data_IF_721263219816
#
_entry.id   IF_721263219816
#
_cell.length_a   1.000
_cell.length_b   1.000
_cell.length_c   1.000
_cell.angle_alpha   90.00
_cell.angle_beta   90.00
_cell.angle_gamma   90.00
#
_symmetry.space_group_name_H-M   'P 1'
#
loop_
_entity.id
_entity.type
_entity.pdbx_description
1 polymer ?
#
# COMPACT_ATOMS: atom_id res chain seq x y z
N UNK A 1 -20.74 -16.45 22.08
CA UNK A 1 -21.86 -16.18 22.39
C UNK A 1 -22.61 -14.67 23.06
N UNK A 2 -22.39 -13.96 23.29
CA UNK A 2 -22.36 -12.66 24.02
C UNK A 2 -21.38 -11.51 22.70
N UNK A 3 -20.42 -11.28 22.10
CA UNK A 3 -20.16 -10.66 21.68
C UNK A 3 -20.69 -10.86 20.16
N UNK A 4 -20.90 -12.39 19.69
CA UNK A 4 -22.13 -12.20 18.57
C UNK A 4 -23.31 -11.60 18.41
N UNK A 5 -23.86 -11.83 19.71
CA UNK A 5 -25.21 -10.94 19.81
C UNK A 5 -25.23 -9.47 20.00
N UNK A 6 -24.26 -9.01 20.60
CA UNK A 6 -23.73 -7.71 20.51
C UNK A 6 -23.06 -7.24 19.19
N UNK A 7 -22.77 -7.67 18.22
CA UNK A 7 -22.25 -8.22 16.49
C UNK A 7 -23.56 -7.30 16.12
N UNK A 8 -24.34 -8.74 16.19
CA UNK A 8 -25.80 -8.48 15.70
C UNK A 8 -26.80 -7.46 15.76
N UNK A 9 -27.14 -7.21 17.19
CA UNK A 9 -27.68 -6.12 17.57
C UNK A 9 -27.01 -4.94 17.03
N UNK A 10 -25.79 -4.73 16.78
CA UNK A 10 -25.38 -3.46 16.39
C UNK A 10 -25.09 -3.73 14.76
N UNK A 11 -25.10 -4.38 14.05
CA UNK A 11 -25.38 -5.01 12.49
C UNK A 11 -26.68 -4.50 11.98
N UNK A 12 -27.87 -4.97 13.17
CA UNK A 12 -29.42 -5.19 13.11
C UNK A 12 -29.84 -2.96 13.11
N UNK A 13 -29.59 -2.41 13.76
CA UNK A 13 -29.26 -1.25 13.94
C UNK A 13 -28.51 -0.06 12.86
N UNK A 14 -27.93 -0.68 11.75
CA UNK A 14 -27.09 -0.26 10.06
C UNK A 14 -28.81 -0.50 9.67
N UNK A 15 -29.54 0.30 9.32
CA UNK A 15 -30.47 -0.07 8.36
C UNK A 15 -29.64 0.09 7.07
N UNK A 16 -29.68 -0.67 6.28
CA UNK A 16 -28.95 -0.92 4.56
C UNK A 16 -29.76 0.29 3.95
N UNK A 17 -29.37 1.11 3.37
CA UNK A 17 -29.76 2.37 2.45
C UNK A 17 -30.68 2.10 1.33
N UNK A 18 -30.82 0.92 0.98
CA UNK A 18 -30.98 0.29 -0.49
C UNK A 18 -30.58 -0.99 -0.47
N UNK A 19 -30.56 -1.98 -1.18
CA UNK A 19 -30.43 -3.08 -1.55
C UNK A 19 -28.83 -2.69 -2.78
N UNK A 20 -28.76 -1.61 -3.28
CA UNK A 20 -27.24 -1.61 -3.48
C UNK A 20 -26.16 -0.74 -2.96
N UNK A 21 -26.69 -0.32 -1.64
CA UNK A 21 -25.86 -0.23 -0.78
C UNK A 21 -25.72 -1.28 0.36
N UNK A 22 -26.45 -2.13 -0.04
CA UNK A 22 -25.91 -3.27 1.04
C UNK A 22 -24.97 -4.20 0.74
N UNK A 23 -25.42 -4.41 -0.50
CA UNK A 23 -24.19 -5.48 -1.42
C UNK A 23 -23.03 -4.56 -1.38
N UNK A 24 -22.46 -3.52 -1.78
CA UNK A 24 -21.32 -2.41 -1.62
C UNK A 24 -21.11 -2.56 -0.46
N UNK A 25 -21.44 -2.87 0.75
CA UNK A 25 -21.40 -2.76 1.86
C UNK A 25 -20.52 -4.17 2.12
N UNK A 26 -21.52 -5.13 1.63
CA UNK A 26 -21.14 -6.85 2.11
C UNK A 26 -19.74 -7.03 1.21
N UNK A 27 -19.30 -6.71 0.07
CA UNK A 27 -18.49 -6.63 -0.71
C UNK A 27 -17.18 -6.04 0.01
N UNK A 28 -17.38 -4.76 0.51
CA UNK A 28 -16.41 -3.93 1.10
C UNK A 28 -15.78 -5.05 2.63
N UNK A 29 -16.96 -5.44 3.23
CA UNK A 29 -16.67 -5.93 4.30
C UNK A 29 -15.71 -7.46 4.46
N UNK A 30 -16.38 -7.94 3.09
CA UNK A 30 -16.08 -9.41 3.73
C UNK A 30 -15.24 -10.02 2.54
N UNK A 31 -14.25 -8.81 1.53
CA UNK A 31 -13.48 -9.02 0.51
C UNK A 31 -12.38 -9.21 1.35
N UNK A 32 -11.11 -10.06 0.39
CA UNK A 32 -9.75 -10.15 1.61
C UNK A 32 -9.28 -9.43 1.14
N UNK A 33 -8.52 -9.32 2.08
CA UNK A 33 -6.91 -7.79 1.77
C UNK A 33 -5.94 -8.83 0.76
N UNK A 34 -5.62 -8.10 -0.26
CA UNK A 34 -4.29 -8.69 -0.92
C UNK A 34 -3.28 -7.34 -1.42
N UNK A 35 -1.89 -8.02 -1.35
CA UNK A 35 -1.20 -6.80 -2.50
C UNK A 35 -1.75 -6.47 -3.98
N UNK A 36 -1.14 -5.60 -4.59
CA UNK A 36 -1.12 -5.01 -5.45
C UNK A 36 -0.10 -4.73 -5.76
N UNK A 37 0.91 -5.26 -7.05
CA UNK A 37 2.26 -5.06 -7.54
C UNK A 37 1.83 -3.94 -8.49
N UNK A 38 0.95 -3.65 -8.74
CA UNK A 38 0.94 -2.81 -10.32
C UNK A 38 0.91 -1.19 -10.53
N UNK A 39 1.36 -0.65 -9.31
CA UNK A 39 2.06 0.68 -8.85
C UNK A 39 3.53 0.48 -8.64
N UNK A 40 4.04 -0.58 -7.89
CA UNK A 40 5.45 -0.53 -8.12
C UNK A 40 5.64 -1.24 -9.22
N UNK A 41 5.22 -2.37 -9.86
CA UNK A 41 6.13 -2.31 -11.28
C UNK A 41 6.11 -1.04 -12.00
N UNK A 42 4.79 -0.34 -12.24
CA UNK A 42 4.60 0.97 -12.95
C UNK A 42 5.88 2.11 -12.64
N UNK A 43 6.01 2.23 -11.23
CA UNK A 43 7.09 3.29 -11.41
C UNK A 43 8.49 2.92 -11.37
N UNK A 44 8.41 1.59 -10.78
CA UNK A 44 9.77 0.82 -11.06
C UNK A 44 10.31 0.75 -13.13
N UNK A 45 9.39 1.04 -13.85
CA UNK A 45 9.47 1.19 -15.24
C UNK A 45 9.69 2.58 -14.92
N UNK A 46 9.14 3.65 -15.01
CA UNK A 46 9.16 4.69 -15.38
C UNK A 46 10.55 5.37 -14.63
N UNK A 47 10.95 4.99 -13.82
CA UNK A 47 12.38 5.11 -13.21
C UNK A 47 13.37 4.11 -13.42
N UNK A 48 13.12 3.51 -14.14
CA UNK A 48 13.92 2.44 -15.00
C UNK A 48 14.66 3.00 -16.66
N UNK A 49 13.25 3.40 -17.20
CA UNK A 49 13.17 4.29 -18.37
C UNK A 49 14.22 5.66 -18.51
N UNK A 50 14.86 6.02 -17.40
CA UNK A 50 15.75 7.03 -17.49
C UNK A 50 15.22 8.33 -17.60
N UNK A 51 13.51 8.71 -18.38
CA UNK A 51 13.21 9.96 -18.10
C UNK A 51 12.96 10.74 -16.65
N UNK A 52 13.27 10.18 -15.88
CA UNK A 52 13.53 10.78 -14.20
C UNK A 52 15.05 11.79 -14.30
N UNK A 53 15.90 10.81 -14.97
CA UNK A 53 17.35 11.29 -14.42
C UNK A 53 17.86 12.97 -15.10
N UNK A 54 18.52 12.91 -14.15
CA UNK A 54 19.32 14.13 -14.06
C UNK A 54 18.33 15.37 -13.79
N UNK A 55 16.58 15.21 -13.77
CA UNK A 55 15.94 16.52 -13.25
C UNK A 55 15.90 16.65 -12.21
N UNK A 56 15.18 17.51 -11.53
CA UNK A 56 14.55 18.21 -10.01
C UNK A 56 14.00 16.85 -9.19
N UNK A 57 14.18 16.44 -8.69
CA UNK A 57 12.84 15.76 -7.69
C UNK A 57 11.95 15.65 -7.40
N UNK A 58 11.09 16.87 -7.26
CA UNK A 58 9.92 17.62 -7.48
C UNK A 58 9.59 16.94 -8.72
N UNK A 59 10.02 17.74 -9.70
CA UNK A 59 10.03 16.80 -11.29
C UNK A 59 9.75 15.60 -11.48
N UNK A 60 10.40 14.88 -11.14
CA UNK A 60 10.85 13.17 -11.16
C UNK A 60 9.40 12.72 -10.64
N UNK A 61 9.09 13.40 -9.21
CA UNK A 61 7.83 12.68 -8.49
C UNK A 61 6.22 13.28 -9.19
N UNK A 62 6.57 13.95 -9.99
CA UNK A 62 5.16 14.91 -10.87
C UNK A 62 5.48 13.69 -12.18
N UNK A 63 6.37 13.71 -12.72
CA UNK A 63 6.16 13.11 -13.98
C UNK A 63 6.15 11.21 -13.15
N UNK A 64 6.19 10.97 -12.59
CA UNK A 64 6.16 9.77 -11.83
C UNK A 64 4.93 8.88 -11.98
N UNK A 65 3.99 10.16 -10.97
CA UNK A 65 2.60 10.38 -10.99
C UNK A 65 1.71 10.67 -11.48
N UNK A 66 2.27 11.35 -12.89
CA UNK A 66 1.76 11.74 -14.55
C UNK A 66 1.63 9.94 -15.26
N UNK A 67 2.76 9.43 -14.85
CA UNK A 67 2.80 8.37 -15.98
C UNK A 67 2.11 6.91 -15.42
N UNK A 68 1.69 7.01 -13.69
CA UNK A 68 0.72 5.87 -13.33
C UNK A 68 -0.10 6.72 -13.69
N UNK A 69 -0.83 7.67 -13.52
CA UNK A 69 -2.08 8.06 -13.74
C UNK A 69 -2.47 7.62 -15.37
N UNK A 70 -1.80 7.54 -15.83
CA UNK A 70 -2.23 7.07 -17.91
C UNK A 70 -2.05 5.70 -17.53
N UNK A 71 -1.70 5.28 -16.68
CA UNK A 71 -1.15 3.43 -16.69
C UNK A 71 -2.21 2.45 -15.88
N UNK A 72 -2.55 3.33 -14.57
CA UNK A 72 -3.50 2.16 -13.48
C UNK A 72 -4.28 1.50 -14.34
N UNK A 73 -5.11 0.15 -13.52
CA UNK A 73 -6.19 0.12 -13.85
C UNK A 73 -7.28 0.66 -13.28
N UNK A 74 -8.73 0.62 -14.25
CA UNK A 74 -9.41 1.44 -13.42
C UNK A 74 -10.71 0.55 -13.73
N UNK A 75 -10.80 -0.35 -12.49
CA UNK A 75 -12.20 -1.03 -12.69
C UNK A 75 -13.09 -0.50 -11.88
N UNK A 76 -14.25 -0.60 -12.40
CA UNK A 76 -15.59 -0.15 -12.04
C UNK A 76 -16.24 -1.63 -11.86
N UNK A 77 -16.74 -1.32 -10.18
CA UNK A 77 -17.76 -2.26 -9.66
C UNK A 77 -19.19 -1.86 -9.69
N UNK A 78 -20.18 -2.87 -9.83
CA UNK A 78 -21.35 -2.90 -10.02
C UNK A 78 -22.30 -2.32 -9.09
N UNK A 79 -23.07 -1.07 -9.23
CA UNK A 79 -23.58 -0.43 -8.43
C UNK A 79 -23.07 0.49 -7.81
N UNK A 80 -21.62 1.12 -8.21
CA UNK A 80 -21.17 2.20 -7.60
C UNK A 80 -21.45 3.67 -8.18
N UNK A 81 -21.59 4.61 -7.55
CA UNK A 81 -21.92 5.85 -8.22
C UNK A 81 -20.66 6.74 -7.93
N UNK A 82 -19.89 6.58 -7.01
CA UNK A 82 -18.72 7.16 -7.02
C UNK A 82 -17.80 5.95 -7.34
N UNK A 83 -17.05 6.47 -7.95
CA UNK A 83 -15.67 5.63 -8.98
C UNK A 83 -14.83 5.87 -8.70
N UNK A 84 -13.45 4.56 -8.15
CA UNK A 84 -12.09 5.22 -7.79
C UNK A 84 -11.73 3.80 -6.85
N UNK A 85 -10.55 3.44 -7.15
CA UNK A 85 -9.99 2.45 -5.92
C UNK A 85 -8.47 2.64 -6.17
N UNK A 86 -7.58 1.94 -5.12
CA UNK A 86 -6.45 2.55 -5.21
C UNK A 86 -5.70 1.58 -5.83
N UNK A 87 -6.16 0.23 -6.34
CA UNK A 87 -5.42 -1.10 -6.82
C UNK A 87 -6.56 -1.39 -7.78
N UNK A 88 -6.08 -2.62 -8.33
CA UNK A 88 -6.87 -3.15 -8.71
C UNK A 88 -8.47 -3.94 -8.78
N UNK A 89 -8.94 -3.78 -7.84
CA UNK A 89 -10.26 -3.84 -6.93
C UNK A 89 -10.50 -3.66 -5.75
N UNK A 90 -11.72 -3.89 -5.03
CA UNK A 90 -11.67 -3.98 -3.76
C UNK A 90 -10.63 -4.44 -2.87
N UNK A 91 -9.98 -3.74 -2.17
CA UNK A 91 -9.27 -4.36 -1.33
C UNK A 91 -7.77 -4.67 -1.58
N UNK A 92 -7.27 -4.36 -3.20
CA UNK A 92 -6.04 -4.53 -3.27
C UNK A 92 -5.19 -3.44 -3.55
N UNK A 93 -4.60 -3.59 -2.35
CA UNK A 93 -3.72 -2.26 -1.25
C UNK A 93 -2.06 -2.47 -2.54
N UNK A 94 -2.08 -1.17 -3.42
CA UNK A 94 -1.00 -0.73 -3.62
C UNK A 94 0.55 -0.43 -2.55
N UNK A 95 1.65 -1.18 -2.90
CA UNK A 95 2.99 -0.79 -2.22
C UNK A 95 3.54 0.24 -2.67
N UNK A 96 4.42 0.80 -2.48
CA UNK A 96 5.31 2.24 -1.75
C UNK A 96 6.50 1.91 -2.29
N UNK A 97 7.39 1.35 -3.03
CA UNK A 97 8.88 0.88 -2.90
C UNK A 97 9.54 1.66 -3.33
N UNK A 98 9.38 3.66 -3.55
CA UNK A 98 10.51 4.31 -3.40
C UNK A 98 10.17 5.06 -1.77
N UNK A 99 9.20 4.35 -0.74
CA UNK A 99 9.57 4.95 0.19
C UNK A 99 9.95 3.54 1.24
N UNK A 100 9.37 2.88 0.80
CA UNK A 100 10.07 1.14 1.80
C UNK A 100 9.81 0.04 1.03
N UNK A 101 11.01 -0.63 0.67
CA UNK A 101 10.54 -2.04 -0.63
C UNK A 101 10.66 -2.58 0.34
N UNK A 102 9.76 -3.47 0.18
CA UNK A 102 9.22 -4.79 1.13
C UNK A 102 9.99 -6.07 0.88
N UNK A 103 11.01 -6.59 1.72
CA UNK A 103 11.84 -8.10 1.22
C UNK A 103 10.68 -9.20 1.19
N UNK A 104 11.12 -10.08 0.54
CA UNK A 104 10.56 -11.47 0.32
C UNK A 104 9.99 -11.98 1.76
N UNK A 105 10.88 -12.15 3.16
CA UNK A 105 10.45 -12.30 3.59
C UNK A 105 9.50 -11.33 4.47
N UNK A 106 9.11 -9.89 4.52
CA UNK A 106 7.99 -8.79 4.68
C UNK A 106 7.04 -9.70 3.85
N UNK A 107 6.99 -9.69 2.74
CA UNK A 107 5.96 -10.34 2.03
C UNK A 107 5.50 -11.39 2.60
N UNK A 108 6.19 -12.35 3.13
CA UNK A 108 5.47 -13.73 3.70
C UNK A 108 5.18 -13.46 4.66
N UNK A 109 5.31 -12.98 5.62
CA UNK A 109 4.83 -12.35 7.12
C UNK A 109 3.91 -11.83 6.71
N UNK A 110 4.02 -10.89 5.55
CA UNK A 110 2.25 -10.24 5.43
C UNK A 110 1.32 -11.10 5.11
N UNK A 111 1.50 -12.26 4.00
CA UNK A 111 0.87 -13.15 3.65
C UNK A 111 0.38 -14.55 4.79
N UNK A 112 1.12 -14.54 5.64
CA UNK A 112 0.50 -15.63 6.56
C UNK A 112 0.21 -14.79 8.05
N UNK A 113 0.65 -13.67 8.62
CA UNK A 113 0.42 -13.17 9.48
C UNK A 113 -1.40 -13.67 10.01
N UNK A 114 -1.77 -13.91 11.32
CA UNK A 114 -2.65 -14.11 11.91
C UNK A 114 -3.70 -12.74 11.94
N UNK A 115 -3.42 -11.86 12.40
CA UNK A 115 -3.94 -10.57 12.36
C UNK A 115 -3.90 -9.94 10.87
N UNK A 116 -4.63 -9.22 10.30
CA UNK A 116 -4.94 -8.69 9.32
C UNK A 116 -4.03 -8.67 8.42
N UNK A 117 -4.46 -9.92 7.57
CA UNK A 117 -3.32 -10.62 6.59
C UNK A 117 -3.77 -9.75 5.65
N UNK A 118 -2.21 -9.68 4.52
CA UNK A 118 -2.72 -8.89 3.24
C UNK A 118 -1.83 -9.90 2.07
N UNK A 119 -2.48 -10.68 2.01
CA UNK A 119 -2.42 -11.47 0.75
C UNK A 119 -1.90 -11.18 -0.43
N UNK A 120 -0.44 -12.38 -0.61
CA UNK A 120 0.63 -11.83 -1.51
C UNK A 120 0.39 -13.20 -2.43
N UNK A 121 0.19 -13.09 -3.85
CA UNK A 121 0.05 -14.17 -5.07
C UNK A 121 1.91 -14.21 -5.04
N UNK A 122 1.98 -15.51 -5.33
CA UNK A 122 3.53 -15.36 -6.18
C UNK A 122 3.82 -14.85 -7.27
N UNK A 123 2.63 -14.66 -8.22
CA UNK A 123 3.14 -13.45 -9.34
C UNK A 123 3.77 -11.98 -8.47
N UNK A 124 3.06 -11.76 -7.52
CA UNK A 124 3.17 -10.58 -6.57
C UNK A 124 5.15 -10.41 -6.19
N UNK A 125 5.50 -11.89 -5.45
CA UNK A 125 6.54 -12.07 -5.01
C UNK A 125 7.44 -12.53 -6.08
N UNK A 126 7.24 -13.02 -7.37
CA UNK A 126 8.38 -13.03 -8.20
C UNK A 126 8.53 -11.77 -8.97
N UNK A 127 7.63 -10.91 -8.75
CA UNK A 127 8.04 -9.32 -9.33
C UNK A 127 8.79 -8.70 -8.52
N UNK A 128 8.40 -9.06 -7.00
CA UNK A 128 9.28 -8.20 -6.42
C UNK A 128 10.57 -8.77 -6.04
N UNK A 129 11.07 -10.17 -6.26
CA UNK A 129 12.44 -10.86 -6.77
C UNK A 129 13.49 -10.51 -7.67
N UNK A 130 12.61 -10.40 -8.96
CA UNK A 130 13.17 -9.70 -10.00
C UNK A 130 13.35 -8.32 -10.22
N UNK A 131 12.48 -7.58 -10.32
CA UNK A 131 12.43 -6.34 -10.87
C UNK A 131 12.30 -5.42 -9.55
N UNK A 132 11.41 -5.73 -8.65
CA UNK A 132 11.15 -4.34 -7.74
C UNK A 132 12.49 -4.13 -6.55
N UNK A 133 12.72 -5.29 -5.83
CA UNK A 133 13.46 -4.81 -4.69
C UNK A 133 15.23 -4.82 -5.20
N UNK A 134 15.66 -5.29 -6.55
CA UNK A 134 17.06 -5.29 -7.04
C UNK A 134 16.93 -3.51 -7.47
N UNK A 135 15.69 -2.98 -7.61
CA UNK A 135 15.67 -1.55 -8.33
C UNK A 135 16.05 -0.47 -7.07
N UNK A 136 14.90 -0.88 -6.02
CA UNK A 136 14.63 0.06 -5.18
C UNK A 136 15.23 -0.16 -3.70
N UNK A 137 16.00 -1.47 -3.67
CA UNK A 137 16.96 -1.32 -2.65
C UNK A 137 18.59 -0.44 -2.50
N UNK A 138 18.75 0.19 -1.49
CA UNK A 138 19.23 0.85 -0.54
C UNK A 138 19.17 2.58 -1.65
N UNK A 139 18.01 2.62 -2.61
CA UNK A 139 17.56 4.10 -2.74
C UNK A 139 16.13 4.52 -2.32
N UNK A 140 15.30 3.22 -1.91
CA UNK A 140 14.29 3.36 -0.98
C UNK A 140 14.04 4.84 -0.24
N UNK A 141 13.46 5.45 0.52
CA UNK A 141 13.31 6.59 1.40
C UNK A 141 13.73 5.82 2.79
N UNK A 142 13.20 4.87 3.46
CA UNK A 142 14.13 4.38 4.25
C UNK A 142 15.67 3.87 4.75
N UNK A 143 16.01 3.71 3.26
CA UNK A 143 17.44 3.19 3.12
C UNK A 143 18.21 4.49 3.19
N UNK A 144 17.71 5.69 2.73
CA UNK A 144 18.58 6.49 3.06
C UNK A 144 18.29 7.27 4.04
N UNK A 145 16.97 7.09 4.96
CA UNK A 145 16.77 7.85 6.54
C UNK A 145 17.93 7.21 7.45
N UNK A 146 17.66 5.52 6.96
CA UNK A 146 18.51 4.44 8.63
C UNK A 146 20.08 5.03 7.99
N UNK A 147 20.38 5.37 6.52
CA UNK A 147 21.84 5.38 6.49
C UNK A 147 22.70 6.80 7.04
N UNK A 148 21.49 7.80 7.23
CA UNK A 148 21.97 8.93 7.74
C UNK A 148 21.93 9.16 9.11
N UNK A 149 21.48 8.35 9.49
CA UNK A 149 21.03 8.61 10.94
C UNK A 149 22.51 8.17 12.28
N UNK A 150 22.56 8.47 12.87
CA UNK A 150 23.72 8.17 14.13
C UNK A 150 23.65 6.56 14.43
N UNK A 151 24.85 5.80 15.23
CA UNK A 151 24.54 4.97 16.25
C UNK A 151 23.89 4.90 17.21
N UNK A 152 23.81 5.68 17.58
CA UNK A 152 23.59 6.10 19.17
C UNK A 152 21.95 5.89 18.94
N UNK A 153 21.16 7.03 17.82
CA UNK A 153 19.73 6.65 17.21
C UNK A 153 19.23 5.39 16.87
N UNK A 154 20.41 4.74 16.01
CA UNK A 154 20.01 3.01 16.13
C UNK A 154 19.48 2.38 16.97
N UNK A 155 20.78 2.75 18.63
CA UNK A 155 20.81 1.56 19.46
C UNK A 155 19.39 2.04 20.22
N UNK A 156 18.96 3.69 20.44
CA UNK A 156 17.74 4.13 20.77
C UNK A 156 16.60 3.47 20.18
N UNK A 157 16.60 3.33 19.03
CA UNK A 157 15.29 2.96 18.08
C UNK A 157 15.61 1.04 18.41
N UNK A 158 16.02 0.35 18.39
CA UNK A 158 16.25 -0.95 18.48
C UNK A 158 15.80 -1.00 19.98
N UNK A 159 16.53 -0.69 20.99
CA UNK A 159 15.90 -0.35 22.76
C UNK A 159 14.06 -0.13 22.65
N UNK A 160 13.61 0.54 21.82
CA UNK A 160 12.24 0.70 21.56
C UNK A 160 11.80 1.99 22.78
N UNK A 161 12.83 2.73 22.71
CA UNK A 161 12.92 3.89 23.46
C UNK A 161 11.92 5.04 22.81
N UNK A 162 11.74 5.42 21.56
CA UNK A 162 11.24 5.88 20.18
C UNK A 162 10.57 5.02 19.42
N UNK A 163 9.89 5.50 17.97
CA UNK A 163 9.68 4.85 17.27
C UNK A 163 9.80 5.66 15.96
N UNK A 164 10.26 5.49 14.43
CA UNK A 164 9.93 6.46 14.01
C UNK A 164 8.70 6.12 13.34
N UNK A 165 8.20 7.21 13.12
CA UNK A 165 6.90 6.95 12.18
C UNK A 165 7.13 6.91 10.61
N UNK A 166 7.82 7.98 9.71
CA UNK A 166 8.00 8.20 8.36
C UNK A 166 8.74 6.83 8.15
N UNK A 167 9.55 5.58 8.71
CA UNK A 167 10.11 5.10 8.15
C UNK A 167 9.29 4.03 6.78
N UNK A 168 8.25 4.00 7.50
CA UNK A 168 7.12 3.38 6.13
C UNK A 168 5.96 3.87 5.39
N UNK A 169 6.36 5.38 5.79
CA UNK A 169 5.58 5.38 5.27
C UNK A 169 5.79 7.32 4.92
N UNK A 170 4.84 7.68 3.99
CA UNK A 170 5.03 9.29 3.76
C UNK A 170 4.44 10.31 4.94
N UNK A 171 4.93 11.54 4.87
CA UNK A 171 4.31 12.42 6.57
C UNK A 171 3.04 12.50 6.23
N UNK A 172 1.92 12.69 5.24
CA UNK A 172 0.62 12.56 5.52
C UNK A 172 0.20 13.43 6.24
N UNK A 173 -0.95 13.22 7.41
CA UNK A 173 -1.29 14.20 8.48
C UNK A 173 -1.57 15.27 8.20
N UNK A 174 -2.71 14.85 7.03
CA UNK A 174 -3.22 16.34 6.58
C UNK A 174 -4.76 16.28 6.36
N UNK A 175 -5.54 17.49 6.39
CA UNK A 175 -6.99 17.32 6.01
C UNK A 175 -6.77 18.10 5.25
N UNK A 176 -7.46 17.89 3.75
CA UNK A 176 -8.21 18.68 2.89
C UNK A 176 -9.35 19.40 2.85
N UNK A 177 -9.01 20.62 2.53
CA UNK A 177 -10.55 21.29 2.61
C UNK A 177 -11.39 20.92 1.88
#
# INVERSE_FOLDING_TARGET
MALEIEVERRRKTVKPLNARIARLREESVQTEVWVCAERARLLTEFYKSGEAQGLPVPIQRALAFKYLMERVSLPLEEGQLIVGLRGTGPKRVPTYPEICVHSLADLEILHTREKMPYRVDEETKRLYAEEIIPYWRGQSLRDLLFKSLPPEWHAAYEAGVWTEFMEQRAPGHTAGG
#
